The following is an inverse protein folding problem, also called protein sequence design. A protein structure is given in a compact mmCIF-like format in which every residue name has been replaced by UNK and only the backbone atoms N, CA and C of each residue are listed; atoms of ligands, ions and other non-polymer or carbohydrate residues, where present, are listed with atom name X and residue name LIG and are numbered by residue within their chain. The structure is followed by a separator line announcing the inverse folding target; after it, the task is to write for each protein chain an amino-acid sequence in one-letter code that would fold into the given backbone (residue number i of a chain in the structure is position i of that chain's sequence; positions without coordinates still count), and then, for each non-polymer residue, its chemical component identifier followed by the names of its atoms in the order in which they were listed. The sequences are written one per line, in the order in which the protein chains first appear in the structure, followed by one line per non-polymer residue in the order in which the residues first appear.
data_IF_936553458193
#
_entry.id   IF_936553458193
#
_cell.length_a   1.000
_cell.length_b   1.000
_cell.length_c   1.000
_cell.angle_alpha   90.00
_cell.angle_beta   90.00
_cell.angle_gamma   90.00
#
_symmetry.space_group_name_H-M   'P 1'
#
loop_
_entity.id
_entity.type
_entity.pdbx_description
1 polymer ?
#
# COMPACT_ATOMS: atom_id res chain seq x y z
N UNK A 1 28.26 12.21 20.19
CA UNK A 1 26.87 12.16 18.73
C UNK A 1 27.29 12.63 17.58
N UNK A 2 28.53 13.52 17.41
CA UNK A 2 27.75 14.87 16.15
C UNK A 2 28.03 14.24 14.98
N UNK A 3 29.07 13.82 14.92
CA UNK A 3 29.46 13.32 13.53
C UNK A 3 28.16 12.37 12.66
N UNK A 4 27.19 11.73 13.38
CA UNK A 4 26.47 10.56 13.02
C UNK A 4 25.17 11.42 12.49
N UNK A 5 25.10 12.42 12.76
CA UNK A 5 23.79 13.24 12.72
C UNK A 5 24.27 14.19 11.75
N UNK A 6 25.41 15.04 11.94
CA UNK A 6 25.54 15.69 10.34
C UNK A 6 26.20 14.98 9.14
N UNK A 7 26.44 13.46 9.27
CA UNK A 7 26.58 12.95 7.85
C UNK A 7 24.59 12.13 7.65
N UNK A 8 24.00 12.17 8.93
CA UNK A 8 22.67 11.70 8.02
C UNK A 8 22.08 13.41 7.86
N UNK A 9 22.44 14.04 8.27
CA UNK A 9 21.59 15.49 7.69
C UNK A 9 22.10 15.48 6.05
N UNK A 10 23.22 15.72 6.09
CA UNK A 10 23.99 15.85 4.58
C UNK A 10 23.74 15.20 3.96
N UNK A 11 23.28 13.54 3.98
CA UNK A 11 22.74 13.11 3.31
C UNK A 11 20.97 12.74 3.13
N UNK A 12 20.46 13.55 3.71
CA UNK A 12 19.07 13.67 3.47
C UNK A 12 18.73 15.03 2.76
N UNK A 13 19.53 15.72 3.22
CA UNK A 13 19.87 17.47 2.41
C UNK A 13 20.20 17.19 0.48
N UNK A 14 20.98 15.85 0.48
CA UNK A 14 21.44 15.61 -0.94
C UNK A 14 20.15 14.53 -1.88
N UNK A 15 19.55 13.74 -0.48
CA UNK A 15 18.38 12.86 -1.22
C UNK A 15 17.36 13.19 -0.61
N UNK A 16 16.27 14.81 -0.87
CA UNK A 16 15.05 14.46 0.00
C UNK A 16 14.15 13.42 -0.12
N UNK A 17 13.83 13.31 0.77
CA UNK A 17 12.58 12.04 1.31
C UNK A 17 11.18 12.28 -0.10
N UNK A 18 11.04 11.14 -0.80
CA UNK A 18 10.33 11.15 -1.32
C UNK A 18 8.65 11.53 -1.00
N UNK A 19 7.95 12.26 -1.78
CA UNK A 19 6.67 12.40 -1.13
C UNK A 19 5.72 11.09 -1.42
N UNK A 20 4.88 10.88 -0.51
CA UNK A 20 4.19 9.79 -0.29
C UNK A 20 3.41 9.52 -1.44
N UNK A 21 2.34 10.59 -2.36
CA UNK A 21 1.63 10.64 -3.89
C UNK A 21 3.14 9.83 -4.95
N UNK A 22 4.13 10.22 -5.22
CA UNK A 22 4.93 9.91 -6.07
C UNK A 22 5.75 8.24 -5.37
N UNK A 23 5.66 8.06 -4.28
CA UNK A 23 6.28 6.63 -4.08
C UNK A 23 4.73 5.74 -4.45
N UNK A 24 3.53 6.47 -3.87
CA UNK A 24 2.75 5.12 -4.26
C UNK A 24 2.28 5.63 -6.05
N UNK A 25 2.32 6.29 -6.72
CA UNK A 25 2.27 6.39 -8.25
C UNK A 25 3.35 5.12 -8.79
N UNK A 26 4.65 5.21 -8.11
CA UNK A 26 5.90 3.79 -8.92
C UNK A 26 5.18 2.82 -8.77
N UNK A 27 5.55 2.40 -10.38
CA UNK A 27 5.05 0.96 -11.10
C UNK A 27 6.03 0.29 -10.77
N UNK A 28 5.75 -1.11 -10.02
CA UNK A 28 6.98 -2.32 -10.12
C UNK A 28 7.02 -2.79 -11.86
N UNK A 29 8.09 -3.09 -11.91
CA UNK A 29 7.72 -3.95 -13.20
C UNK A 29 6.98 -5.29 -13.60
N UNK A 30 6.60 -5.62 -11.74
CA UNK A 30 5.90 -6.80 -12.13
C UNK A 30 4.52 -6.18 -11.69
N UNK A 31 4.05 -5.32 -11.96
CA UNK A 31 2.82 -4.35 -12.13
C UNK A 31 1.81 -4.96 -13.21
N UNK A 32 0.63 -5.76 -13.48
CA UNK A 32 0.29 -6.15 -14.84
C UNK A 32 -0.86 -4.91 -14.97
N UNK A 33 -1.21 -4.48 -13.77
CA UNK A 33 -2.64 -3.81 -14.16
C UNK A 33 -2.62 -1.88 -14.32
N UNK A 34 -1.31 -1.36 -14.31
CA UNK A 34 -0.79 -0.55 -14.78
C UNK A 34 -1.26 0.36 -13.78
N UNK A 35 -1.91 0.22 -12.95
CA UNK A 35 -2.12 0.86 -11.33
C UNK A 35 -1.17 0.26 -10.24
N UNK A 36 -0.42 1.55 -9.68
CA UNK A 36 0.06 0.97 -8.60
C UNK A 36 -0.57 0.47 -7.17
N UNK A 37 -0.55 -0.46 -6.75
CA UNK A 37 -1.36 -0.89 -5.62
C UNK A 37 -2.50 -1.66 -5.66
N UNK A 38 -3.15 -1.59 -7.09
CA UNK A 38 -3.68 -2.99 -7.97
C UNK A 38 -2.86 -3.64 -8.41
N UNK A 39 -3.92 -4.80 -8.09
CA UNK A 39 -3.40 -6.53 -8.10
C UNK A 39 -4.35 -7.31 -8.75
N UNK A 40 -4.07 -7.81 -9.82
CA UNK A 40 -5.40 -8.97 -10.17
C UNK A 40 -4.51 -10.08 -9.75
N UNK A 41 -5.59 -10.73 -8.91
CA UNK A 41 -4.84 -11.81 -8.56
C UNK A 41 -5.90 -13.02 -8.87
N UNK A 42 -5.09 -14.26 -9.39
CA UNK A 42 -5.68 -15.50 -9.99
C UNK A 42 -4.90 -16.35 -9.32
N UNK A 43 -5.49 -17.16 -8.07
CA UNK A 43 -5.04 -17.97 -7.49
C UNK A 43 -5.59 -19.60 -7.33
N UNK A 44 -5.18 -20.32 -7.58
CA UNK A 44 -5.83 -21.57 -7.12
C UNK A 44 -4.91 -21.85 -5.38
N UNK A 45 -5.99 -22.61 -4.34
CA UNK A 45 -5.60 -22.82 -3.24
C UNK A 45 -6.40 -23.84 -2.84
N UNK A 46 -5.67 -24.96 -1.74
CA UNK A 46 -6.63 -25.42 -0.87
C UNK A 46 -7.59 -25.13 -0.29
N UNK A 47 -8.64 -25.12 0.05
CA UNK A 47 -9.26 -24.55 1.37
C UNK A 47 -10.52 -25.77 1.91
N UNK A 48 -10.47 -26.11 2.96
CA UNK A 48 -11.21 -26.94 3.34
C UNK A 48 -11.59 -27.79 2.82
N UNK A 49 -10.67 -29.21 2.26
CA UNK A 49 -10.30 -29.98 1.66
C UNK A 49 -11.08 -29.83 0.22
N UNK A 50 -11.51 -28.87 -0.20
CA UNK A 50 -11.91 -28.51 -1.60
C UNK A 50 -10.38 -27.90 -2.26
N UNK A 51 -10.34 -27.90 -3.79
CA UNK A 51 -9.48 -26.67 -4.72
C UNK A 51 -10.88 -25.79 -4.70
N UNK A 52 -10.51 -24.29 -4.20
CA UNK A 52 -11.03 -23.05 -4.64
C UNK A 52 -10.33 -22.50 -5.78
N UNK A 53 -10.79 -21.49 -6.82
CA UNK A 53 -9.87 -20.67 -7.65
C UNK A 53 -10.63 -19.39 -7.23
N UNK A 54 -9.61 -19.17 -6.65
CA UNK A 54 -9.56 -17.27 -6.05
C UNK A 54 -9.38 -16.30 -6.99
N UNK A 55 -10.49 -15.17 -7.84
CA UNK A 55 -10.00 -14.76 -8.98
C UNK A 55 -10.46 -13.32 -8.60
N UNK A 56 -9.61 -12.32 -8.02
CA UNK A 56 -10.13 -11.11 -7.80
C UNK A 56 -9.31 -9.81 -8.03
N UNK A 57 -9.52 -8.24 -7.86
CA UNK A 57 -8.67 -7.79 -7.76
C UNK A 57 -8.32 -7.39 -6.35
N UNK A 58 -7.42 -7.05 -6.07
CA UNK A 58 -6.53 -6.62 -4.67
C UNK A 58 -6.38 -4.82 -4.91
N UNK A 59 -6.98 -4.28 -3.68
CA UNK A 59 -6.72 -2.79 -3.80
C UNK A 59 -6.14 -2.60 -2.54
N UNK A 60 -4.70 -2.09 -2.77
CA UNK A 60 -3.82 -1.97 -1.26
C UNK A 60 -3.09 -0.38 -0.96
N UNK A 61 -3.35 0.20 -0.07
CA UNK A 61 -2.51 1.03 0.18
C UNK A 61 -2.29 1.46 1.56
N UNK A 62 -1.27 2.12 1.53
CA UNK A 62 -1.14 2.61 3.47
C UNK A 62 -1.85 3.40 3.92
N UNK A 63 -1.70 3.17 5.07
CA UNK A 63 -2.66 4.07 6.36
C UNK A 63 -1.45 4.75 6.98
N UNK A 64 -1.55 5.56 8.18
CA UNK A 64 -1.21 5.81 9.54
C UNK A 64 -0.51 4.84 9.95
N UNK A 65 0.50 4.70 10.36
CA UNK A 65 1.32 3.64 11.46
C UNK A 65 1.51 2.11 10.61
N UNK A 66 2.37 2.48 9.69
CA UNK A 66 2.82 1.49 9.10
C UNK A 66 2.13 0.55 8.33
N UNK A 67 0.95 0.46 8.41
CA UNK A 67 -0.19 -0.51 8.27
C UNK A 67 -0.72 -0.34 6.65
N UNK A 68 -1.52 -1.06 5.92
CA UNK A 68 -1.52 -1.08 4.31
C UNK A 68 -2.82 -1.39 4.53
N UNK A 69 -4.04 -0.76 4.23
CA UNK A 69 -5.54 -1.54 4.37
C UNK A 69 -5.55 -1.99 2.78
N UNK A 70 -6.31 -3.22 2.56
CA UNK A 70 -6.63 -4.29 1.19
C UNK A 70 -7.99 -4.16 1.33
N UNK A 71 -8.47 -4.29 0.03
CA UNK A 71 -10.18 -3.74 -0.78
C UNK A 71 -9.84 -4.95 -1.59
N UNK A 72 -10.81 -6.19 -1.47
CA UNK A 72 -11.17 -6.86 -2.38
C UNK A 72 -11.97 -6.64 -3.37
N UNK A 73 -12.17 -6.87 -4.44
CA UNK A 73 -13.34 -6.93 -5.39
C UNK A 73 -13.27 -8.88 -6.33
N UNK A 74 -14.31 -9.61 -6.05
CA UNK A 74 -14.36 -10.92 -6.78
C UNK A 74 -14.93 -10.46 -8.08
N UNK A 75 -13.63 -10.89 -8.97
CA UNK A 75 -14.05 -11.04 -10.76
C UNK A 75 -15.40 -12.18 -10.89
N UNK A 76 -15.57 -13.59 -10.01
CA UNK A 76 -16.55 -14.02 -10.19
C UNK A 76 -18.12 -13.25 -9.72
N UNK A 77 -18.35 -12.52 -9.14
CA UNK A 77 -19.05 -11.46 -8.65
C UNK A 77 -19.46 -10.41 -9.48
N UNK A 78 -18.78 -9.82 -10.21
CA UNK A 78 -18.86 -7.90 -10.80
C UNK A 78 -18.39 -8.39 -11.89
N UNK A 79 -17.95 -9.28 -12.96
CA UNK A 79 -17.01 -9.09 -13.96
C UNK A 79 -15.42 -8.52 -13.75
N UNK A 80 -14.85 -9.30 -15.08
CA UNK A 80 -13.71 -8.74 -14.92
C UNK A 80 -13.40 -7.07 -14.92
N UNK A 81 -13.69 -6.57 -16.53
CA UNK A 81 -14.27 -5.26 -16.30
C UNK A 81 -15.15 -4.14 -15.11
N UNK A 82 -16.00 -5.22 -14.40
CA UNK A 82 -17.08 -4.46 -13.19
C UNK A 82 -15.84 -4.46 -12.48
N UNK A 83 -15.08 -5.45 -11.98
CA UNK A 83 -14.36 -5.33 -10.59
C UNK A 83 -13.35 -4.72 -10.62
N UNK A 84 -12.58 -4.30 -11.97
CA UNK A 84 -11.53 -3.30 -12.23
C UNK A 84 -12.37 -2.28 -12.06
N UNK A 85 -13.63 -1.66 -13.04
CA UNK A 85 -13.65 -0.53 -12.26
C UNK A 85 -13.85 0.32 -10.71
N UNK A 86 -14.23 -1.36 -10.26
CA UNK A 86 -14.56 -0.77 -8.47
C UNK A 86 -13.51 -0.56 -8.18
N UNK A 87 -12.58 -1.49 -8.79
CA UNK A 87 -11.03 -1.32 -7.59
C UNK A 87 -10.54 -0.16 -8.22
N UNK A 88 -10.36 0.33 -9.30
CA UNK A 88 -10.00 1.79 -10.00
C UNK A 88 -10.80 2.89 -8.54
N UNK A 89 -11.67 2.95 -8.70
CA UNK A 89 -12.71 3.97 -8.02
C UNK A 89 -12.27 3.84 -6.26
N UNK A 90 -12.35 2.98 -5.73
CA UNK A 90 -11.82 2.30 -4.15
C UNK A 90 -10.28 2.98 -4.51
N UNK A 91 -9.71 2.51 -5.43
CA UNK A 91 -7.93 3.59 -5.15
C UNK A 91 -7.96 4.90 -5.50
N UNK A 92 -8.88 5.51 -6.40
CA UNK A 92 -8.41 6.90 -6.38
C UNK A 92 -9.48 7.35 -5.14
N UNK A 93 -10.37 6.75 -4.65
CA UNK A 93 -11.03 7.67 -3.41
C UNK A 93 -9.74 7.11 -2.04
N UNK A 94 -9.57 5.61 -2.02
CA UNK A 94 -8.10 6.08 -0.90
C UNK A 94 -7.15 6.46 -1.25
N UNK A 95 -6.63 7.07 -2.21
CA UNK A 95 -5.63 8.06 -2.54
C UNK A 95 -5.81 9.36 -2.20
N UNK A 96 -7.13 9.83 -2.47
CA UNK A 96 -7.91 10.93 -2.14
C UNK A 96 -7.31 11.42 -0.55
N UNK A 97 -8.07 10.20 -0.24
CA UNK A 97 -7.83 10.26 1.49
C UNK A 97 -6.31 10.44 2.08
N UNK A 98 -5.55 9.68 1.91
CA UNK A 98 -3.98 10.08 1.93
C UNK A 98 -2.89 10.92 1.43
N UNK A 99 -3.69 12.02 0.97
CA UNK A 99 -3.47 13.17 -0.26
C UNK A 99 -3.23 14.19 0.86
N UNK A 100 -3.50 14.35 2.60
CA UNK A 100 -3.36 15.32 3.73
C UNK A 100 -2.41 14.11 4.33
N UNK A 101 -1.33 13.67 4.19
CA UNK A 101 -1.38 12.64 5.11
C UNK A 101 0.35 12.55 4.88
N UNK A 102 1.33 13.16 5.62
CA UNK A 102 2.84 12.63 5.73
C UNK A 102 3.10 11.50 5.76
N UNK A 103 4.18 11.25 4.95
CA UNK A 103 5.48 9.87 5.25
C UNK A 103 5.74 9.96 5.99
N UNK A 104 5.78 9.05 7.48
CA UNK A 104 6.45 9.39 8.50
C UNK A 104 6.30 7.59 8.51
N UNK A 105 7.78 6.78 7.60
CA UNK A 105 7.55 5.61 8.01
C UNK A 105 8.49 4.81 9.45
N UNK A 106 8.95 5.87 10.27
CA UNK A 106 9.19 6.29 11.77
C UNK A 106 8.22 6.64 12.89
N UNK A 107 7.30 7.15 12.47
CA UNK A 107 6.60 7.80 13.54
C UNK A 107 5.78 6.98 14.50
N UNK A 108 5.55 5.42 13.90
CA UNK A 108 4.66 4.33 14.71
C UNK A 108 5.75 3.53 15.19
N UNK A 109 6.95 3.42 15.90
CA UNK A 109 7.90 2.89 16.65
C UNK A 109 7.74 3.32 17.91
N UNK A 110 7.35 4.21 18.41
CA UNK A 110 7.32 4.96 19.83
C UNK A 110 6.53 4.78 20.80
N UNK A 111 5.05 4.61 20.05
CA UNK A 111 4.03 4.54 20.84
C UNK A 111 3.34 3.21 21.71
N UNK A 112 4.55 2.75 21.80
CA UNK A 112 4.31 0.98 22.30
C UNK A 112 4.86 0.78 23.98
N UNK A 113 5.54 1.87 24.27
CA UNK A 113 6.51 1.49 25.38
C UNK A 113 6.20 2.82 26.17
N UNK A 114 4.87 2.86 26.67
CA UNK A 114 4.62 4.08 28.27
C UNK A 114 3.71 3.30 28.69
N UNK A 115 3.25 2.53 28.92
CA UNK A 115 2.24 1.68 29.86
C UNK A 115 2.64 0.91 30.69
N UNK A 116 3.19 1.05 31.55
CA UNK A 116 3.97 -0.07 32.95
C UNK A 116 4.50 0.66 33.47
N UNK A 117 3.64 1.61 34.30
CA UNK A 117 4.69 2.47 35.47
C UNK A 117 3.65 1.98 36.78
#
# INVERSE_FOLDING_TARGET
MVAATTYREALIRSNPPLSKPVYCASLKKTNRSGVSGLSRIDRREFSKGSRVHRLYWDVQWPIENCQSRHKKFSILKYGEDGAYRRALKARAAALKAISSQTFSPFASRGAGNNAAA
#
